data_IF_818981243388
#
_entry.id   IF_818981243388
#
_cell.length_a   1.000
_cell.length_b   1.000
_cell.length_c   1.000
_cell.angle_alpha   90.00
_cell.angle_beta   90.00
_cell.angle_gamma   90.00
#
_symmetry.space_group_name_H-M   'P 1'
#
loop_
_entity.id
_entity.type
_entity.pdbx_description
1 polymer ?
#
# COMPACT_ATOMS: atom_id res chain seq x y z
N UNK A 1 -16.25 76.42 -22.76
CA UNK A 1 -17.40 77.81 -22.15
C UNK A 1 -17.90 76.94 -20.89
N UNK A 2 -17.88 77.15 -19.43
CA UNK A 2 -19.01 77.10 -18.82
C UNK A 2 -19.22 76.12 -18.04
N UNK A 3 -19.15 75.96 -16.70
CA UNK A 3 -19.01 76.79 -15.25
C UNK A 3 -18.83 76.17 -14.03
N UNK A 4 -18.42 76.35 -12.65
CA UNK A 4 -18.23 76.19 -11.44
C UNK A 4 -19.95 76.09 -11.37
N UNK A 5 -20.27 75.59 -10.02
CA UNK A 5 -20.86 75.69 -8.68
C UNK A 5 -20.22 74.88 -7.83
N UNK A 6 -19.85 75.40 -6.86
CA UNK A 6 -19.56 75.03 -5.39
C UNK A 6 -20.84 75.48 -4.60
N UNK A 7 -21.45 74.06 -3.97
CA UNK A 7 -21.45 74.46 -2.41
C UNK A 7 -21.78 73.00 -1.82
N UNK A 8 -21.48 73.18 -0.43
CA UNK A 8 -21.90 72.45 0.46
C UNK A 8 -21.55 71.42 1.69
N UNK A 9 -20.48 72.37 2.41
CA UNK A 9 -19.91 71.60 3.70
C UNK A 9 -20.54 71.07 4.40
N UNK A 10 -21.19 69.82 5.03
CA UNK A 10 -21.72 69.08 6.02
C UNK A 10 -20.70 68.62 6.72
N UNK A 11 -19.87 69.19 8.08
CA UNK A 11 -19.28 67.96 8.99
C UNK A 11 -20.48 67.30 9.90
N UNK A 12 -20.15 65.91 9.40
CA UNK A 12 -20.66 64.89 10.22
C UNK A 12 -20.14 64.11 10.71
N UNK A 13 -19.77 64.32 12.58
CA UNK A 13 -19.50 63.50 13.09
C UNK A 13 -19.97 62.05 13.14
N UNK A 14 -19.21 61.10 12.86
CA UNK A 14 -19.87 59.62 12.75
C UNK A 14 -18.48 58.86 13.67
N UNK A 15 -19.34 58.61 14.89
CA UNK A 15 -18.30 57.96 15.68
C UNK A 15 -18.43 56.37 15.38
N UNK A 16 -17.34 55.71 15.49
CA UNK A 16 -16.57 54.22 15.10
C UNK A 16 -16.96 53.96 16.03
N UNK A 17 -17.70 52.40 15.82
CA UNK A 17 -17.84 51.29 16.80
C UNK A 17 -16.83 50.13 16.78
N UNK A 18 -15.60 50.06 17.59
CA UNK A 18 -14.99 48.64 18.18
C UNK A 18 -15.28 48.12 17.48
N UNK A 19 -15.59 47.18 16.29
CA UNK A 19 -15.71 45.91 16.60
C UNK A 19 -14.73 45.14 16.41
N UNK A 20 -14.57 44.45 17.70
CA UNK A 20 -13.24 43.34 17.93
C UNK A 20 -13.65 41.98 16.97
N UNK A 21 -12.68 41.83 15.59
CA UNK A 21 -13.20 40.97 14.85
C UNK A 21 -12.06 39.85 15.78
N UNK A 22 -13.07 38.67 16.23
CA UNK A 22 -12.31 37.80 16.51
C UNK A 22 -12.17 36.60 15.11
N UNK A 23 -10.71 36.45 15.01
CA UNK A 23 -10.37 36.35 13.62
C UNK A 23 -10.51 34.34 14.23
N UNK A 24 -11.33 34.07 13.96
CA UNK A 24 -11.34 32.73 13.34
C UNK A 24 -10.82 32.23 11.80
N UNK A 25 -9.53 31.99 12.28
CA UNK A 25 -8.99 31.39 10.63
C UNK A 25 -9.83 30.06 10.37
N UNK A 26 -9.94 29.93 9.62
CA UNK A 26 -10.08 28.96 8.92
C UNK A 26 -10.38 27.77 9.06
N UNK A 27 -10.49 27.00 10.11
CA UNK A 27 -10.07 25.72 10.64
C UNK A 27 -9.86 24.73 9.33
N UNK A 28 -9.06 24.51 8.62
CA UNK A 28 -8.81 23.45 7.84
C UNK A 28 -9.37 22.24 8.16
N UNK A 29 -10.50 21.19 7.90
CA UNK A 29 -10.64 20.57 8.51
C UNK A 29 -9.93 19.40 8.20
N UNK A 30 -8.93 18.72 9.08
CA UNK A 30 -8.35 17.55 9.02
C UNK A 30 -8.95 16.35 8.45
N UNK A 31 -9.28 16.20 6.72
CA UNK A 31 -9.31 14.74 6.74
C UNK A 31 -8.73 13.76 7.45
N UNK A 32 -9.41 13.34 8.39
CA UNK A 32 -9.21 12.25 8.91
C UNK A 32 -9.01 11.18 7.49
N UNK A 33 -7.78 10.73 7.83
CA UNK A 33 -7.81 9.61 6.68
C UNK A 33 -8.82 7.96 7.37
N UNK A 34 -9.74 7.89 6.51
CA UNK A 34 -10.33 6.77 6.95
C UNK A 34 -10.03 5.64 7.22
N UNK A 35 -8.51 5.35 6.34
CA UNK A 35 -7.99 4.50 6.36
C UNK A 35 -6.84 3.87 7.88
N UNK A 36 -6.79 5.10 9.06
CA UNK A 36 -6.06 4.70 9.38
C UNK A 36 -6.62 3.77 10.76
N UNK A 37 -6.87 2.65 10.80
CA UNK A 37 -7.36 1.81 11.80
C UNK A 37 -8.18 0.70 11.30
N UNK A 38 -8.34 0.20 9.99
CA UNK A 38 -9.06 -0.45 8.59
C UNK A 38 -8.06 -1.48 8.68
N UNK A 39 -8.03 -2.94 9.37
CA UNK A 39 -7.57 -3.86 9.11
C UNK A 39 -7.78 -4.19 7.49
N UNK A 40 -6.71 -4.51 6.91
CA UNK A 40 -6.08 -4.97 5.22
C UNK A 40 -6.99 -6.00 5.46
N UNK A 41 -7.93 -6.49 4.80
CA UNK A 41 -8.86 -7.67 4.17
C UNK A 41 -7.85 -8.26 3.17
N UNK A 42 -6.76 -9.35 2.55
CA UNK A 42 -6.82 -10.16 1.43
C UNK A 42 -7.31 -11.25 0.95
N UNK A 43 -8.18 -11.26 0.10
CA UNK A 43 -9.04 -12.17 -0.42
C UNK A 43 -7.55 -12.88 -1.30
N UNK A 44 -7.76 -14.28 -0.58
CA UNK A 44 -6.29 -15.14 -0.65
C UNK A 44 -7.23 -16.44 -1.59
N UNK A 45 -6.38 -16.57 -2.99
CA UNK A 45 -6.90 -17.50 -4.11
C UNK A 45 -5.84 -19.26 -3.87
N UNK A 46 -6.17 -19.75 -3.81
CA UNK A 46 -5.55 -21.11 -3.31
C UNK A 46 -5.91 -22.53 -3.53
N UNK A 47 -5.27 -23.64 -3.69
CA UNK A 47 -5.76 -25.10 -3.70
C UNK A 47 -6.14 -25.23 -2.37
N UNK A 48 -7.41 -25.84 -2.24
CA UNK A 48 -7.95 -26.49 -0.74
C UNK A 48 -7.02 -27.38 -0.15
N UNK A 49 -5.91 -27.99 -1.20
CA UNK A 49 -4.88 -29.09 -0.16
C UNK A 49 -3.76 -28.57 -0.01
N UNK A 50 -3.48 -27.14 -0.40
CA UNK A 50 -2.51 -26.61 -0.02
C UNK A 50 -2.24 -26.27 1.15
N UNK A 51 -1.04 -26.46 2.05
CA UNK A 51 -0.76 -26.63 3.43
C UNK A 51 -0.28 -25.33 4.04
N UNK A 52 1.09 -25.62 3.13
CA UNK A 52 2.27 -24.69 3.07
C UNK A 52 1.15 -22.83 3.17
N UNK A 53 0.12 -22.86 2.14
CA UNK A 53 -0.82 -21.39 2.07
C UNK A 53 -0.97 -21.32 3.22
N UNK A 54 -1.83 -22.53 4.01
CA UNK A 54 -2.69 -22.14 4.70
C UNK A 54 -1.71 -21.61 5.96
N UNK A 55 -0.47 -22.10 6.73
CA UNK A 55 0.66 -21.49 7.28
C UNK A 55 1.03 -20.10 6.77
N UNK A 56 1.09 -19.61 5.79
CA UNK A 56 1.34 -18.38 5.30
C UNK A 56 -0.04 -17.60 5.43
N UNK A 57 -1.44 -18.07 5.61
CA UNK A 57 -1.92 -17.00 6.06
C UNK A 57 -1.94 -16.63 7.58
N UNK A 58 -2.32 -18.13 8.39
CA UNK A 58 -1.97 -17.66 9.86
C UNK A 58 -0.43 -16.46 10.08
N UNK A 59 0.24 -16.49 9.16
CA UNK A 59 1.51 -15.51 9.47
C UNK A 59 0.65 -13.90 8.68
N UNK A 60 -0.05 -14.11 7.95
CA UNK A 60 -0.44 -12.86 7.54
C UNK A 60 -1.40 -11.93 8.70
N UNK A 61 -2.46 -12.93 9.46
CA UNK A 61 -3.46 -12.87 10.41
C UNK A 61 -2.49 -12.42 11.72
N UNK A 62 -1.23 -12.96 12.23
CA UNK A 62 -0.55 -12.84 13.22
C UNK A 62 0.31 -11.53 13.18
N UNK A 63 0.32 -11.09 11.51
CA UNK A 63 0.86 -9.73 11.24
C UNK A 63 0.05 -8.65 11.35
N UNK A 64 -1.65 -8.80 11.72
CA UNK A 64 -2.40 -7.65 11.32
C UNK A 64 -3.23 -7.63 10.40
N UNK A 65 -3.48 -8.76 8.90
CA UNK A 65 -4.30 -8.71 8.14
C UNK A 65 -5.28 -9.70 8.57
N UNK A 66 -6.87 -9.45 7.64
CA UNK A 66 -7.68 -9.76 7.39
C UNK A 66 -7.13 -11.01 6.47
N UNK A 67 -7.82 -12.23 6.37
CA UNK A 67 -7.78 -13.41 4.99
C UNK A 67 -9.02 -13.83 4.95
N UNK A 68 -9.43 -13.19 3.73
CA UNK A 68 -11.00 -13.93 2.84
C UNK A 68 -10.17 -15.33 1.91
N UNK A 69 -10.58 -16.52 2.32
CA UNK A 69 -10.14 -17.88 1.32
C UNK A 69 -11.11 -17.81 0.63
N UNK A 70 -10.40 -18.32 -0.81
CA UNK A 70 -11.20 -18.82 -1.74
C UNK A 70 -10.58 -19.82 -2.57
N UNK A 71 -11.52 -21.06 -2.81
CA UNK A 71 -11.10 -21.97 -4.09
C UNK A 71 -10.95 -21.85 -5.15
N UNK A 72 -10.24 -21.33 -6.25
CA UNK A 72 -11.49 -21.06 -7.72
C UNK A 72 -11.01 -22.50 -8.55
N UNK A 73 -12.09 -22.95 -9.45
CA UNK A 73 -11.83 -24.55 -10.13
C UNK A 73 -10.23 -24.14 -10.48
N UNK A 74 -10.08 -22.81 -11.35
CA UNK A 74 -8.87 -22.78 -11.92
C UNK A 74 -7.92 -21.41 -11.56
N UNK A 75 -6.84 -21.47 -10.89
CA UNK A 75 -6.09 -20.90 -10.04
C UNK A 75 -5.15 -19.59 -11.16
N UNK A 76 -4.97 -20.53 -12.54
CA UNK A 76 -4.18 -19.70 -13.15
C UNK A 76 -5.00 -18.91 -13.93
N UNK A 77 -6.26 -18.96 -14.09
CA UNK A 77 -7.28 -17.88 -14.30
C UNK A 77 -7.17 -16.46 -13.59
N UNK A 78 -6.86 -16.90 -12.13
CA UNK A 78 -6.47 -15.70 -11.32
C UNK A 78 -5.46 -15.01 -11.57
N UNK A 79 -4.70 -16.10 -11.79
CA UNK A 79 -2.89 -15.20 -11.92
C UNK A 79 -2.79 -14.54 -13.73
N UNK A 80 -3.99 -14.72 -14.43
CA UNK A 80 -3.78 -14.08 -15.66
C UNK A 80 -4.53 -12.38 -15.34
N UNK A 81 -5.74 -13.04 -14.41
CA UNK A 81 -6.41 -11.53 -14.44
C UNK A 81 -5.72 -10.49 -14.03
N UNK A 82 -4.63 -10.98 -13.07
CA UNK A 82 -3.82 -10.30 -12.25
C UNK A 82 -2.73 -9.60 -13.08
N UNK A 83 -2.32 -10.07 -14.01
CA UNK A 83 -0.71 -10.09 -15.11
C UNK A 83 0.47 -11.01 -14.55
N UNK A 84 0.02 -11.75 -13.39
CA UNK A 84 1.36 -12.50 -13.38
C UNK A 84 1.55 -13.42 -14.40
N UNK A 85 3.08 -13.16 -14.50
CA UNK A 85 3.66 -13.76 -15.64
C UNK A 85 4.38 -15.21 -15.00
N UNK A 86 4.09 -16.36 -15.90
CA UNK A 86 4.14 -17.75 -15.77
C UNK A 86 5.56 -17.90 -15.18
N UNK A 87 6.38 -17.02 -15.29
CA UNK A 87 8.12 -17.46 -14.44
C UNK A 87 8.11 -16.70 -13.09
N UNK A 88 6.66 -16.12 -12.66
CA UNK A 88 7.01 -15.27 -11.65
C UNK A 88 5.88 -16.34 -10.15
N UNK A 89 5.33 -17.07 -11.01
CA UNK A 89 4.03 -17.42 -10.07
C UNK A 89 4.46 -18.47 -8.99
N UNK A 90 3.48 -18.93 -8.07
CA UNK A 90 4.04 -19.58 -7.12
C UNK A 90 2.68 -20.11 -6.56
N UNK A 91 2.42 -20.93 -5.39
CA UNK A 91 1.07 -21.88 -5.22
C UNK A 91 -0.08 -21.33 -4.67
N UNK A 92 -0.38 -19.55 -4.45
CA UNK A 92 -1.16 -18.99 -3.67
C UNK A 92 -1.29 -17.65 -4.59
N UNK A 93 -2.06 -17.00 -4.33
CA UNK A 93 -2.49 -15.30 -4.90
C UNK A 93 -3.38 -14.44 -4.21
N UNK A 94 -2.89 -13.74 -3.32
CA UNK A 94 -3.20 -12.90 -2.32
C UNK A 94 -3.95 -11.43 -3.38
N UNK A 95 -4.99 -11.05 -3.28
CA UNK A 95 -5.29 -9.21 -3.55
C UNK A 95 -6.03 -8.67 -2.53
N UNK A 96 -5.74 -7.22 -3.10
CA UNK A 96 -5.72 -6.27 -1.42
C UNK A 96 -7.27 -5.79 -1.97
N UNK A 97 -8.13 -4.81 -0.51
CA UNK A 97 -9.27 -4.40 -1.22
C UNK A 97 -8.90 -3.18 -2.71
N UNK A 98 -7.68 -3.04 -2.83
CA UNK A 98 -7.25 -1.99 -4.13
C UNK A 98 -7.02 -2.99 -5.05
N UNK A 99 -7.06 -3.43 -5.35
CA UNK A 99 -6.83 -4.80 -6.52
C UNK A 99 -5.40 -5.10 -6.86
N UNK A 100 -4.14 -4.81 -5.35
CA UNK A 100 -3.07 -4.97 -5.77
C UNK A 100 -2.59 -6.45 -5.34
N UNK A 101 -1.80 -7.54 -6.22
CA UNK A 101 -1.82 -9.05 -6.60
C UNK A 101 -0.46 -9.03 -5.88
N UNK A 102 -0.79 -10.35 -4.82
CA UNK A 102 0.83 -10.98 -3.94
C UNK A 102 1.01 -11.58 -4.15
N UNK A 103 1.73 -12.60 -4.45
CA UNK A 103 1.94 -13.81 -5.34
C UNK A 103 2.74 -14.94 -4.12
N UNK A 104 2.81 -15.61 -4.08
CA UNK A 104 3.60 -16.36 -3.18
C UNK A 104 3.69 -16.23 -1.79
N UNK A 105 4.72 -16.71 -0.90
CA UNK A 105 5.20 -16.60 0.63
C UNK A 105 6.11 -15.62 0.89
N UNK A 106 5.60 -14.69 0.70
CA UNK A 106 5.97 -12.68 0.65
C UNK A 106 6.13 -12.76 2.36
N UNK A 107 6.69 -12.05 3.26
CA UNK A 107 6.57 -11.54 4.29
C UNK A 107 5.55 -10.45 4.90
N UNK A 108 4.92 -10.64 5.43
CA UNK A 108 3.37 -9.50 5.62
C UNK A 108 4.00 -7.95 5.75
N UNK A 109 5.03 -8.04 6.25
CA UNK A 109 5.78 -6.79 6.35
C UNK A 109 5.92 -6.22 5.42
N UNK A 110 6.23 -6.80 4.15
CA UNK A 110 6.48 -6.49 2.80
C UNK A 110 5.20 -5.68 2.20
N UNK A 111 3.94 -6.39 2.72
CA UNK A 111 3.03 -6.36 1.96
C UNK A 111 2.45 -4.88 2.40
N UNK A 112 2.72 -4.79 4.11
CA UNK A 112 2.53 -3.56 4.67
C UNK A 112 3.06 -2.41 4.15
N UNK A 113 4.70 -3.00 3.89
CA UNK A 113 5.23 -1.43 3.36
C UNK A 113 4.46 -0.68 1.87
N UNK A 114 4.54 -2.24 1.11
CA UNK A 114 4.07 -1.87 -0.17
C UNK A 114 2.36 -1.03 0.00
N UNK A 115 1.73 -1.74 0.57
CA UNK A 115 0.38 -1.01 0.27
C UNK A 115 0.34 0.50 1.34
N UNK A 116 1.02 0.60 2.71
CA UNK A 116 1.50 2.25 2.59
C UNK A 116 2.53 3.03 1.92
N UNK A 117 3.05 2.43 0.95
CA UNK A 117 3.42 3.56 -0.41
C UNK A 117 3.34 2.64 -1.63
N UNK A 118 2.43 2.51 -2.43
CA UNK A 118 2.21 1.79 -3.57
C UNK A 118 3.26 2.29 -4.54
N UNK A 119 4.41 1.84 -5.13
CA UNK A 119 4.73 2.23 -6.43
C UNK A 119 3.49 2.92 -7.66
N UNK A 120 3.76 3.81 -8.35
CA UNK A 120 2.86 4.13 -9.38
C UNK A 120 3.05 3.47 -10.45
N UNK A 121 3.17 2.15 -10.75
CA UNK A 121 3.81 1.90 -11.69
C UNK A 121 3.59 0.36 -11.55
N UNK A 122 3.15 0.15 -10.00
CA UNK A 122 3.15 -1.24 -9.54
C UNK A 122 1.97 -1.85 -9.09
N UNK A 123 2.15 -3.07 -9.47
CA UNK A 123 1.11 -4.15 -9.48
C UNK A 123 0.68 -5.21 -8.58
N UNK A 124 1.71 -5.12 -7.67
CA UNK A 124 2.00 -5.77 -6.49
C UNK A 124 3.45 -6.24 -6.31
N UNK A 125 3.22 -7.61 -5.36
CA UNK A 125 4.47 -8.14 -5.08
C UNK A 125 4.90 -9.86 -4.98
N UNK A 126 5.78 -10.20 -5.59
CA UNK A 126 6.15 -11.95 -5.87
C UNK A 126 7.37 -12.12 -5.15
N UNK A 127 7.26 -13.56 -4.51
CA UNK A 127 8.09 -14.39 -4.42
C UNK A 127 7.95 -15.53 -5.43
N UNK A 128 8.68 -15.43 -6.10
CA UNK A 128 8.61 -16.67 -7.12
C UNK A 128 9.27 -18.04 -6.25
N UNK A 129 8.61 -19.18 -6.67
CA UNK A 129 8.51 -20.60 -6.27
C UNK A 129 8.18 -20.49 -4.96
N UNK A 130 8.82 -21.51 -3.71
CA UNK A 130 8.65 -21.51 -2.59
C UNK A 130 9.74 -21.93 -2.00
N UNK A 131 10.90 -20.29 -1.56
CA UNK A 131 12.25 -20.61 -1.08
C UNK A 131 12.14 -21.13 0.18
N UNK A 132 12.97 -22.03 0.90
CA UNK A 132 12.42 -22.40 2.43
C UNK A 132 12.88 -21.57 3.37
N UNK A 133 12.97 -21.35 4.34
CA UNK A 133 12.34 -20.56 5.31
C UNK A 133 11.36 -19.66 5.18
N UNK A 134 11.02 -18.85 3.66
CA UNK A 134 9.78 -17.95 3.69
C UNK A 134 8.75 -18.30 4.79
N UNK A 135 7.41 -17.44 4.68
CA UNK A 135 6.84 -17.85 5.78
C UNK A 135 5.50 -19.02 5.60
N UNK A 136 5.18 -20.10 5.90
CA UNK A 136 5.00 -20.72 5.49
C UNK A 136 5.38 -22.01 5.30
N UNK A 137 7.11 -21.75 4.78
CA UNK A 137 7.86 -23.10 4.34
C UNK A 137 9.10 -22.97 5.15
N UNK A 138 8.69 -22.84 6.51
CA UNK A 138 9.84 -23.29 7.45
C UNK A 138 9.93 -24.86 7.36
N UNK A 139 11.42 -24.90 7.47
CA UNK A 139 11.98 -26.46 7.95
C UNK A 139 12.95 -26.37 8.49
N UNK A 140 12.87 -26.70 10.03
CA UNK A 140 13.41 -26.20 11.32
C UNK A 140 14.39 -25.15 11.23
N UNK A 141 15.61 -25.29 11.22
CA UNK A 141 16.97 -23.93 11.22
C UNK A 141 17.06 -23.79 9.68
N UNK A 142 16.39 -24.42 8.19
CA UNK A 142 17.09 -23.96 7.29
C UNK A 142 16.38 -23.22 6.68
N UNK A 143 17.03 -22.32 6.16
CA UNK A 143 16.87 -21.10 5.54
C UNK A 143 17.75 -20.54 3.78
N UNK A 144 16.93 -19.90 3.12
CA UNK A 144 17.50 -19.90 1.76
C UNK A 144 17.33 -18.67 1.66
N UNK A 145 18.39 -17.55 1.04
CA UNK A 145 18.01 -16.09 0.58
C UNK A 145 17.17 -15.97 -0.50
N UNK A 146 16.43 -15.01 -0.73
CA UNK A 146 14.98 -14.92 -1.67
C UNK A 146 14.91 -13.18 -1.66
N UNK A 147 14.46 -13.14 -2.73
CA UNK A 147 13.80 -11.62 -3.38
C UNK A 147 12.53 -11.36 -3.07
N UNK A 148 11.99 -10.63 -2.65
CA UNK A 148 10.39 -9.91 -2.74
C UNK A 148 10.89 -9.02 -4.24
N UNK A 149 10.08 -9.64 -5.30
CA UNK A 149 9.95 -8.38 -6.49
C UNK A 149 8.84 -7.57 -6.51
N UNK A 150 9.13 -6.47 -6.88
CA UNK A 150 7.84 -5.38 -7.34
C UNK A 150 7.25 -6.09 -8.75
N UNK A 151 6.20 -6.06 -8.62
CA UNK A 151 5.57 -6.71 -10.41
C UNK A 151 4.95 -5.34 -11.16
N UNK A 152 5.77 -5.18 -12.18
CA UNK A 152 5.03 -3.73 -12.72
C UNK A 152 3.96 -3.74 -13.81
N UNK A 153 3.21 -2.43 -14.05
CA UNK A 153 2.66 -2.65 -15.06
C UNK A 153 2.43 -3.07 -16.66
N UNK A 154 4.06 -3.20 -16.64
CA UNK A 154 4.72 -2.70 -18.14
C UNK A 154 4.97 -4.56 -18.52
N UNK A 155 5.28 -5.29 -17.30
CA UNK A 155 5.25 -7.03 -16.91
C UNK A 155 6.62 -6.95 -16.57
N UNK A 156 7.60 -5.61 -16.31
CA UNK A 156 8.90 -5.78 -16.02
C UNK A 156 9.13 -5.93 -14.08
N UNK A 157 10.17 -6.56 -13.65
CA UNK A 157 10.19 -6.59 -12.30
C UNK A 157 11.49 -6.16 -11.44
N UNK A 158 11.45 -5.78 -10.56
CA UNK A 158 12.72 -4.68 -9.79
C UNK A 158 12.28 -5.59 -8.22
N UNK A 159 13.72 -5.61 -7.88
CA UNK A 159 13.65 -6.12 -6.76
C UNK A 159 13.54 -4.93 -5.51
N UNK A 160 12.15 -5.19 -4.66
CA UNK A 160 11.62 -4.60 -3.75
C UNK A 160 12.24 -4.76 -2.55
N UNK A 161 12.62 -6.21 -2.02
CA UNK A 161 13.70 -6.28 -0.79
C UNK A 161 14.63 -7.67 -1.17
N UNK A 162 15.74 -7.82 -0.71
CA UNK A 162 16.40 -8.94 -0.58
C UNK A 162 16.13 -9.31 1.05
N UNK A 163 15.89 -11.09 1.24
CA UNK A 163 15.56 -11.95 2.53
C UNK A 163 16.96 -13.02 2.63
N UNK A 164 17.71 -12.10 3.41
CA UNK A 164 18.73 -12.83 3.98
C UNK A 164 18.94 -14.09 4.95
N UNK A 165 18.02 -13.34 6.23
CA UNK A 165 17.66 -14.42 7.41
C UNK A 165 15.88 -14.32 7.48
N UNK A 166 15.46 -15.40 8.43
CA UNK A 166 14.49 -15.70 8.87
C UNK A 166 13.93 -14.58 9.93
N UNK A 167 15.17 -13.83 10.70
CA UNK A 167 14.83 -13.07 11.75
C UNK A 167 15.28 -11.17 10.90
N UNK A 168 15.27 -11.08 9.54
CA UNK A 168 15.91 -10.13 8.96
C UNK A 168 14.64 -8.87 10.02
N UNK A 169 15.31 -7.80 10.29
CA UNK A 169 14.24 -6.34 10.13
C UNK A 169 14.08 -5.88 9.13
N UNK A 170 13.21 -5.03 9.47
CA UNK A 170 12.57 -3.81 7.86
C UNK A 170 13.48 -3.20 7.46
N UNK A 171 14.05 -3.05 6.18
CA UNK A 171 15.02 -2.08 5.74
C UNK A 171 13.96 -0.96 5.19
N UNK A 172 14.27 0.37 5.43
CA UNK A 172 13.33 1.20 4.69
C UNK A 172 13.45 1.26 3.12
N UNK A 173 12.74 1.59 2.50
CA UNK A 173 13.11 1.37 0.97
C UNK A 173 14.20 2.19 0.32
N UNK A 174 15.32 1.85 -0.02
CA UNK A 174 16.49 2.37 -0.44
C UNK A 174 15.95 3.14 -2.20
N UNK A 175 15.89 4.26 -1.90
CA UNK A 175 15.67 5.65 -2.56
C UNK A 175 16.85 5.15 -3.70
N UNK A 176 16.68 4.63 -5.48
CA UNK A 176 17.56 4.99 -6.67
C UNK A 176 18.07 6.33 -6.12
N UNK A 177 19.58 6.35 -5.31
CA UNK A 177 20.54 7.32 -5.37
C UNK A 177 20.16 8.03 -6.94
N UNK A 178 19.80 9.25 -7.13
CA UNK A 178 20.04 10.13 -8.68
C UNK A 178 21.48 9.80 -8.61
N UNK A 179 22.04 9.35 -9.21
CA UNK A 179 23.32 9.47 -10.03
C UNK A 179 24.02 10.72 -10.85
N UNK A 180 24.73 11.73 -10.40
CA UNK A 180 25.33 13.21 -11.07
C UNK A 180 24.60 13.13 -12.61
#
# INVERSE_FOLDING_TARGET
>A
MYRFKLTGLVLGLLTLPLIAACNDGPKNPKTSDPSAGAVETLTVYKSPTCGCCKKWIGHLEAEGFEASVEHPANLDAIKDRYRIANNLRSCHTAVSSQGYAFEGHIPARYIHQFLANPPADGIGLTVPAMPVGSPGMEVGDKFMPYRVLLMKKDGSTEVFASVESAAQPVQPLQQPEAQP
#
